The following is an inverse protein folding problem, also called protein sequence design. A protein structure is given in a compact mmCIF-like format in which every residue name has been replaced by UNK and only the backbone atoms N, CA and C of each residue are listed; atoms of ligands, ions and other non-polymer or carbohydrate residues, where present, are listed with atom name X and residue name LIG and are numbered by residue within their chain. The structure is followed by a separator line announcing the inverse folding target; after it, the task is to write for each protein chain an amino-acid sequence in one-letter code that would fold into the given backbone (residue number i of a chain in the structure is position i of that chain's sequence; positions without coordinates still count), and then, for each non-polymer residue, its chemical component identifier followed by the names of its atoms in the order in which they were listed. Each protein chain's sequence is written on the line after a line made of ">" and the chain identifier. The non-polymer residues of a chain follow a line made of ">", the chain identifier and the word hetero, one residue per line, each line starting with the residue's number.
data_IF_851365856211
#
_entry.id   IF_851365856211
#
_cell.length_a   1.000
_cell.length_b   1.000
_cell.length_c   1.000
_cell.angle_alpha   90.00
_cell.angle_beta   90.00
_cell.angle_gamma   90.00
#
_symmetry.space_group_name_H-M   'P 1'
#
loop_
_entity.id
_entity.type
_entity.pdbx_description
1 polymer ?
#
# COMPACT_ATOMS: atom_id res chain seq x y z
N UNK A 1 17.58 0.99 39.49
CA UNK A 1 17.52 0.66 38.30
C UNK A 1 17.13 -0.75 37.68
N UNK A 2 16.44 -0.82 37.35
CA UNK A 2 15.60 -1.59 36.49
C UNK A 2 15.17 -1.21 35.28
N UNK A 3 15.93 -2.30 34.36
CA UNK A 3 15.95 -1.80 32.76
C UNK A 3 14.28 -1.44 32.27
N UNK A 4 13.51 -0.86 31.68
CA UNK A 4 12.74 -1.30 31.19
C UNK A 4 12.53 -2.31 30.27
N UNK A 5 11.36 -3.03 29.61
CA UNK A 5 11.32 -3.94 28.23
C UNK A 5 11.52 -3.16 27.38
N UNK A 6 12.54 -3.58 26.31
CA UNK A 6 12.96 -2.90 25.49
C UNK A 6 11.96 -3.28 24.00
N UNK A 7 11.55 -2.47 23.33
CA UNK A 7 11.05 -2.73 21.92
C UNK A 7 10.79 -4.30 21.72
N UNK A 8 9.33 -5.07 21.62
CA UNK A 8 8.82 -5.50 21.41
C UNK A 8 8.79 -5.84 20.08
N UNK A 9 10.08 -6.61 19.12
CA UNK A 9 9.85 -6.58 17.93
C UNK A 9 9.37 -7.21 17.11
N UNK A 10 8.58 -6.41 16.19
CA UNK A 10 7.62 -6.88 15.38
C UNK A 10 8.05 -8.06 14.21
N UNK A 11 7.55 -8.75 14.49
CA UNK A 11 7.46 -10.14 14.05
C UNK A 11 6.60 -10.58 12.63
N UNK A 12 5.81 -10.30 11.96
CA UNK A 12 6.51 -10.13 10.61
C UNK A 12 5.66 -9.46 9.85
N UNK A 13 5.85 -8.42 9.07
CA UNK A 13 4.91 -7.20 8.03
C UNK A 13 4.91 -8.32 7.04
N UNK A 14 3.55 -8.88 6.70
CA UNK A 14 3.59 -9.98 5.40
C UNK A 14 3.66 -8.72 4.06
N UNK A 15 3.08 -7.10 4.01
CA UNK A 15 3.33 -6.39 3.47
C UNK A 15 4.13 -6.22 2.10
N UNK A 16 5.85 -6.25 2.70
CA UNK A 16 6.77 -6.18 1.78
C UNK A 16 6.80 -7.55 0.83
N UNK A 17 6.34 -8.87 1.09
CA UNK A 17 6.22 -10.45 0.90
C UNK A 17 5.03 -10.00 -0.39
N UNK A 18 3.75 -9.51 0.31
CA UNK A 18 2.64 -8.99 -0.70
C UNK A 18 2.99 -8.36 -1.98
N UNK A 19 3.97 -7.02 -1.51
CA UNK A 19 4.34 -6.37 -2.89
C UNK A 19 5.27 -7.11 -3.98
N UNK A 20 6.72 -7.88 -3.29
CA UNK A 20 7.31 -8.57 -4.47
C UNK A 20 6.37 -9.90 -5.37
N UNK A 21 5.44 -10.11 -4.30
CA UNK A 21 4.37 -11.46 -4.65
C UNK A 21 3.96 -10.70 -6.32
N UNK A 22 3.08 -9.05 -5.69
CA UNK A 22 2.27 -8.87 -6.56
C UNK A 22 2.88 -8.26 -7.89
N UNK A 23 4.27 -8.27 -8.17
CA UNK A 23 5.39 -7.57 -9.30
C UNK A 23 5.63 -8.67 -9.42
N UNK A 24 6.12 -10.19 -8.95
CA UNK A 24 6.58 -11.17 -9.91
C UNK A 24 5.28 -11.66 -10.80
N UNK A 25 4.22 -11.38 -10.29
CA UNK A 25 2.57 -11.81 -11.36
C UNK A 25 2.41 -11.38 -12.64
N UNK A 26 3.64 -10.38 -12.68
CA UNK A 26 3.87 -9.78 -14.03
C UNK A 26 4.37 -10.47 -14.96
N UNK A 27 5.19 -11.21 -14.15
CA UNK A 27 6.48 -12.68 -15.21
C UNK A 27 5.93 -14.00 -14.65
N UNK A 28 5.18 -14.20 -13.65
CA UNK A 28 4.82 -15.71 -13.61
C UNK A 28 3.31 -15.36 -13.08
N UNK A 29 2.18 -15.60 -13.67
CA UNK A 29 0.55 -15.64 -13.74
C UNK A 29 0.25 -16.88 -12.70
N UNK A 30 0.21 -16.33 -11.31
CA UNK A 30 -0.11 -17.15 -10.54
C UNK A 30 -2.06 -17.57 -10.75
N UNK A 31 -2.56 -18.86 -10.01
CA UNK A 31 -4.21 -19.18 -10.23
C UNK A 31 -4.99 -17.54 -9.75
N UNK A 32 -6.48 -17.50 -10.68
CA UNK A 32 -6.97 -16.40 -10.09
C UNK A 32 -6.99 -16.63 -8.38
N UNK A 33 -7.56 -17.31 -7.66
CA UNK A 33 -7.75 -17.29 -6.14
C UNK A 33 -6.67 -16.51 -5.74
N UNK A 34 -5.21 -16.32 -5.87
CA UNK A 34 -4.41 -15.75 -5.44
C UNK A 34 -4.25 -14.39 -6.15
N UNK A 35 -4.68 -13.95 -7.09
CA UNK A 35 -4.68 -12.84 -7.48
C UNK A 35 -5.81 -11.79 -6.67
N UNK A 36 -7.13 -12.63 -6.34
CA UNK A 36 -8.02 -11.88 -5.79
C UNK A 36 -7.09 -11.57 -3.61
N UNK A 37 -6.77 -12.73 -3.60
CA UNK A 37 -5.78 -12.66 -2.58
C UNK A 37 -4.88 -11.68 -2.20
N UNK A 38 -4.19 -11.20 -3.06
CA UNK A 38 -3.65 -10.45 -3.09
C UNK A 38 -4.25 -8.85 -3.66
N UNK A 39 -5.05 -8.99 -3.99
CA UNK A 39 -5.97 -7.46 -4.38
C UNK A 39 -6.97 -7.20 -2.86
N UNK A 40 -6.93 -8.14 -2.70
CA UNK A 40 -7.70 -8.33 -1.09
C UNK A 40 -6.76 -7.27 -0.04
N UNK A 41 -5.04 -8.34 0.24
CA UNK A 41 -4.84 -7.68 1.24
C UNK A 41 -3.82 -6.43 0.96
N UNK A 42 -3.85 -6.07 -0.29
CA UNK A 42 -3.26 -4.18 -0.64
C UNK A 42 -4.22 -3.76 -0.82
N UNK A 43 -5.40 -3.88 -1.10
CA UNK A 43 -6.66 -2.48 -0.77
C UNK A 43 -6.63 -2.67 1.09
N UNK A 44 -6.88 -3.61 1.36
CA UNK A 44 -6.48 -3.12 3.41
C UNK A 44 -5.69 -2.74 3.70
N UNK A 45 -4.34 -2.38 2.80
CA UNK A 45 -3.37 -1.65 3.40
C UNK A 45 -2.99 -0.49 3.06
N UNK A 46 -3.79 -0.03 1.58
CA UNK A 46 -4.50 1.02 0.97
C UNK A 46 -5.09 1.91 1.94
N UNK A 47 -6.06 1.37 2.19
CA UNK A 47 -7.15 1.98 3.32
C UNK A 47 -6.79 2.27 4.22
N UNK A 48 -5.68 1.43 5.48
CA UNK A 48 -5.01 1.91 6.50
C UNK A 48 -4.28 3.05 6.22
N UNK A 49 -3.57 2.78 4.96
CA UNK A 49 -2.23 4.02 5.56
C UNK A 49 -2.88 5.66 4.43
N UNK A 50 -4.36 5.13 3.98
CA UNK A 50 -4.60 6.93 3.62
C UNK A 50 -5.41 7.39 4.71
N UNK A 51 -6.05 6.58 5.52
CA UNK A 51 -6.31 7.03 6.85
C UNK A 51 -5.22 7.83 7.18
N UNK A 52 -4.03 7.57 7.88
CA UNK A 52 -2.92 7.73 8.11
C UNK A 52 -1.82 9.17 7.41
N UNK A 53 -2.04 8.85 6.05
CA UNK A 53 -1.67 10.41 4.97
C UNK A 53 -2.57 11.27 5.02
N UNK A 54 -3.66 11.46 5.02
CA UNK A 54 -5.34 12.25 5.47
C UNK A 54 -4.77 12.37 6.45
N UNK A 55 -4.81 12.42 7.69
CA UNK A 55 -4.28 13.22 9.07
C UNK A 55 -3.29 13.14 8.80
N UNK A 56 -2.19 13.21 8.32
CA UNK A 56 -0.75 13.71 7.95
C UNK A 56 -1.30 15.27 7.38
N UNK A 57 -1.70 14.87 6.39
CA UNK A 57 -2.04 16.17 5.40
C UNK A 57 -2.92 17.58 6.26
N UNK A 58 -3.85 16.92 7.13
CA UNK A 58 -4.54 18.03 7.97
C UNK A 58 -3.95 18.30 8.92
N UNK A 59 -2.84 18.15 9.18
CA UNK A 59 -1.75 18.65 9.70
C UNK A 59 -0.56 19.37 9.26
N UNK A 60 -0.35 18.81 8.01
CA UNK A 60 1.22 20.04 7.03
C UNK A 60 -0.01 21.45 6.42
N UNK A 61 0.99 22.25 6.40
CA UNK A 61 0.75 23.76 5.94
C UNK A 61 0.15 23.37 4.69
N UNK A 62 -1.05 23.82 4.67
CA UNK A 62 -2.25 23.69 3.37
C UNK A 62 -0.94 24.35 2.02
N UNK A 63 -0.91 23.46 0.87
CA UNK A 63 -0.19 23.83 -0.33
C UNK A 63 1.68 24.08 -0.46
N UNK A 64 1.92 23.42 1.08
CA UNK A 64 3.09 23.07 1.04
C UNK A 64 3.39 21.76 0.33
N UNK A 65 4.94 21.84 -0.28
CA UNK A 65 5.35 20.80 -0.72
C UNK A 65 4.46 19.65 -0.20
N UNK A 66 5.14 18.70 0.93
CA UNK A 66 4.76 18.22 1.94
C UNK A 66 2.65 17.49 1.36
N UNK A 67 2.47 18.76 1.94
CA UNK A 67 1.21 18.45 2.15
C UNK A 67 0.72 18.19 0.62
N UNK A 68 0.77 18.69 -0.68
CA UNK A 68 0.62 17.90 -2.38
C UNK A 68 1.28 16.50 -2.21
N UNK A 69 2.29 16.34 -1.57
CA UNK A 69 3.11 14.86 -1.43
C UNK A 69 1.97 13.98 -0.76
N UNK A 70 1.04 13.98 0.28
CA UNK A 70 0.48 13.25 0.57
C UNK A 70 -0.63 13.10 0.13
N UNK A 71 -1.44 14.51 -0.20
CA UNK A 71 -2.55 14.24 -1.13
C UNK A 71 -2.36 13.51 -2.48
N UNK A 72 -1.65 14.33 -3.06
CA UNK A 72 -1.70 12.72 -4.36
C UNK A 72 -1.54 11.15 -4.06
N UNK A 73 -0.62 11.29 -3.40
CA UNK A 73 -0.63 9.52 -2.54
C UNK A 73 -1.67 9.27 -2.89
N UNK A 74 -2.76 9.69 -1.71
CA UNK A 74 -4.11 9.48 -1.03
C UNK A 74 -4.50 9.22 -2.74
N UNK A 75 -5.13 10.57 -3.78
CA UNK A 75 -5.60 10.80 -4.55
C UNK A 75 -5.79 9.20 -5.78
N UNK A 76 -4.19 8.94 -6.08
CA UNK A 76 -3.68 8.22 -6.18
C UNK A 76 -3.99 6.85 -6.61
N UNK A 77 -4.18 6.73 -5.36
CA UNK A 77 -3.89 5.23 -4.37
C UNK A 77 -6.32 5.20 -4.53
N UNK A 78 -6.91 6.31 -4.33
CA UNK A 78 -8.04 6.15 -4.48
C UNK A 78 -8.59 5.50 -5.75
N UNK A 79 -8.07 6.27 -6.73
CA UNK A 79 -7.91 5.76 -8.37
C UNK A 79 -7.30 4.87 -8.35
N UNK A 80 -6.81 4.16 -8.34
CA UNK A 80 -5.98 2.36 -8.60
C UNK A 80 -6.86 1.40 -7.91
N UNK A 81 -7.75 1.92 -6.22
CA UNK A 81 -8.97 0.69 -5.95
C UNK A 81 -10.22 1.37 -6.93
N UNK A 82 -10.38 1.90 -7.94
CA UNK A 82 -11.59 2.53 -8.38
C UNK A 82 -11.67 1.01 -9.83
N UNK A 83 -10.77 0.21 -9.50
CA UNK A 83 -10.31 -0.57 -10.80
C UNK A 83 -10.97 -2.38 -10.35
N UNK A 84 -11.30 -3.18 -11.36
CA UNK A 84 -11.87 -4.35 -10.69
C UNK A 84 -10.92 -5.43 -11.05
N UNK A 85 -10.46 -6.60 -10.97
CA UNK A 85 -9.83 -7.70 -11.42
C UNK A 85 -10.64 -8.23 -12.66
N UNK A 86 -9.90 -8.26 -13.46
CA UNK A 86 -10.28 -8.81 -15.10
C UNK A 86 -9.85 -10.19 -15.21
N UNK A 87 -9.57 -10.07 -16.29
CA UNK A 87 -8.74 -11.20 -17.01
C UNK A 87 -7.42 -11.33 -16.65
N UNK A 88 -6.64 -12.62 -16.83
CA UNK A 88 -5.24 -12.89 -15.68
C UNK A 88 -4.50 -11.36 -16.27
N UNK A 89 -4.20 -11.21 -17.35
CA UNK A 89 -3.09 -10.08 -17.70
C UNK A 89 -3.42 -8.81 -16.98
N UNK A 90 -5.14 -8.44 -16.84
CA UNK A 90 -5.50 -7.19 -16.14
C UNK A 90 -5.48 -7.12 -14.71
N UNK A 91 -5.62 -8.26 -14.17
CA UNK A 91 -5.32 -8.77 -12.29
C UNK A 91 -3.68 -8.56 -12.34
N UNK A 92 -3.29 -9.16 -12.67
CA UNK A 92 -1.47 -8.44 -12.97
C UNK A 92 -1.06 -7.52 -12.89
N UNK A 93 -1.62 -6.97 -14.06
CA UNK A 93 -1.23 -5.35 -13.91
C UNK A 93 -1.88 -4.83 -12.47
N UNK A 94 -3.12 -4.92 -12.35
CA UNK A 94 -4.04 -4.86 -11.21
C UNK A 94 -3.14 -4.49 -9.75
N UNK A 95 -2.88 -5.46 -9.70
CA UNK A 95 -2.04 -5.89 -8.12
C UNK A 95 -1.13 -5.57 -8.22
N UNK A 96 0.19 -5.05 -8.86
CA UNK A 96 1.10 -4.29 -9.69
C UNK A 96 1.08 -3.13 -9.14
N UNK A 97 -0.17 -2.24 -9.55
CA UNK A 97 -0.65 -1.31 -9.57
C UNK A 97 -0.97 -0.36 -7.99
N UNK A 98 -1.68 -1.51 -7.60
CA UNK A 98 -1.85 -1.81 -6.13
C UNK A 98 -0.51 -1.63 -5.08
N UNK A 99 0.13 -2.79 -5.40
CA UNK A 99 1.29 -3.21 -4.57
C UNK A 99 2.15 -1.92 -4.64
N UNK A 100 2.61 -0.86 -6.08
CA UNK A 100 3.00 0.24 -6.11
C UNK A 100 2.20 1.31 -5.46
N UNK A 101 0.99 1.76 -5.29
CA UNK A 101 0.53 2.66 -4.03
C UNK A 101 0.61 2.15 -3.13
N UNK A 102 0.44 1.22 -2.46
CA UNK A 102 0.96 0.83 -1.20
C UNK A 102 2.52 1.16 -0.51
N UNK A 103 3.72 0.89 -1.79
CA UNK A 103 4.77 1.27 -1.58
C UNK A 103 4.97 3.43 -1.48
N UNK A 104 4.29 3.86 -2.53
CA UNK A 104 4.56 5.09 -2.45
C UNK A 104 3.47 5.17 -0.66
N UNK A 105 2.33 4.88 -0.78
CA UNK A 105 1.85 5.36 0.59
C UNK A 105 2.97 5.23 2.03
N UNK A 106 3.36 4.32 1.94
CA UNK A 106 4.04 4.03 3.20
C UNK A 106 5.52 5.08 3.10
N UNK A 107 6.10 5.22 1.92
CA UNK A 107 7.45 6.03 1.78
C UNK A 107 7.06 7.61 2.31
N UNK A 108 5.28 8.04 1.94
CA UNK A 108 5.07 9.47 2.41
C UNK A 108 4.62 9.63 3.93
N UNK A 109 4.14 8.35 4.47
CA UNK A 109 3.61 8.14 5.59
C UNK A 109 4.86 7.76 6.76
N UNK A 110 6.26 6.94 6.86
CA UNK A 110 7.23 7.04 7.39
C UNK A 110 7.56 8.54 8.12
N UNK A 111 7.94 8.20 9.20
CA UNK A 111 8.39 9.56 10.32
C UNK A 111 9.37 9.56 10.18
#
# INVERSE_FOLDING_TARGET
>A
MTAGPSAEQRTDDPIPALIAAAFDSTRRYPEHERFVEIDKLLREEIERLQIIARRMADRTPHRSYDWYRLVNAVDRADDACGFQLGTTLQAALQVSELARRVAELRQVTAP
#
